data_IF_467638183697
#
_entry.id   IF_467638183697
#
_cell.length_a   1.000
_cell.length_b   1.000
_cell.length_c   1.000
_cell.angle_alpha   90.00
_cell.angle_beta   90.00
_cell.angle_gamma   90.00
#
_symmetry.space_group_name_H-M   'P 1'
#
loop_
_entity.id
_entity.type
_entity.pdbx_description
1 polymer ?
#
# COMPACT_ATOMS: atom_id res chain seq x y z
N UNK A 1 14.30 -17.55 8.87
CA UNK A 1 12.64 -17.46 8.45
C UNK A 1 11.96 -17.39 9.04
N UNK A 2 11.51 -16.77 10.12
CA UNK A 2 9.97 -16.28 10.70
C UNK A 2 10.39 -14.88 10.82
N UNK A 3 11.38 -14.01 11.30
CA UNK A 3 11.14 -12.77 10.95
C UNK A 3 11.21 -11.95 9.59
N UNK A 4 11.64 -12.95 8.63
CA UNK A 4 11.97 -12.45 6.75
C UNK A 4 10.12 -12.76 6.72
N UNK A 5 9.41 -13.74 7.30
CA UNK A 5 7.93 -13.73 6.73
C UNK A 5 7.33 -13.06 7.28
N UNK A 6 7.35 -12.62 8.44
CA UNK A 6 6.72 -11.48 9.43
C UNK A 6 6.91 -10.42 9.02
N UNK A 7 8.38 -9.61 8.51
CA UNK A 7 8.71 -8.17 8.23
C UNK A 7 8.58 -7.79 7.07
N UNK A 8 8.12 -8.94 6.31
CA UNK A 8 7.87 -8.14 5.15
C UNK A 8 6.27 -7.82 4.95
N UNK A 9 5.18 -8.54 5.53
CA UNK A 9 4.12 -8.06 5.48
C UNK A 9 3.90 -6.80 6.63
N UNK A 10 4.68 -6.97 7.62
CA UNK A 10 4.52 -5.58 8.18
C UNK A 10 5.01 -4.50 7.84
N UNK A 11 6.19 -4.16 6.94
CA UNK A 11 6.63 -3.64 6.20
C UNK A 11 5.93 -3.08 5.05
N UNK A 12 5.37 -3.68 4.49
CA UNK A 12 3.80 -3.64 3.63
C UNK A 12 3.33 -2.63 3.72
N UNK A 13 2.31 -3.23 4.99
CA UNK A 13 1.22 -2.73 5.84
C UNK A 13 1.64 -1.39 6.07
N UNK A 14 3.14 -0.57 7.20
CA UNK A 14 3.46 0.10 7.07
C UNK A 14 3.29 1.46 6.14
N UNK A 15 4.17 0.77 4.84
CA UNK A 15 4.21 1.77 3.72
C UNK A 15 2.91 1.84 3.25
N UNK A 16 2.02 1.32 3.03
CA UNK A 16 0.98 1.06 2.36
C UNK A 16 0.17 2.29 3.20
N UNK A 17 0.02 2.62 4.48
CA UNK A 17 -0.49 3.87 4.88
C UNK A 17 -0.12 5.42 4.47
N UNK A 18 1.43 5.12 3.80
CA UNK A 18 1.51 6.56 3.06
C UNK A 18 1.48 6.73 1.59
N UNK A 19 1.53 5.49 0.86
CA UNK A 19 1.76 5.51 -0.80
C UNK A 19 0.38 4.17 -0.73
N UNK A 20 0.11 4.37 -2.45
CA UNK A 20 -1.16 3.31 -2.24
C UNK A 20 -0.35 1.94 -1.73
N UNK A 21 -1.57 1.18 -1.74
CA UNK A 21 -1.60 -0.49 -1.80
C UNK A 21 -0.84 -0.95 -2.87
N UNK A 22 -1.04 -0.70 -4.32
CA UNK A 22 -0.84 -1.03 -5.72
C UNK A 22 1.17 -0.56 -5.40
N UNK A 23 1.44 0.34 -5.10
CA UNK A 23 2.52 0.95 -5.04
C UNK A 23 3.17 -0.05 -4.09
N UNK A 24 3.26 -0.01 -2.85
CA UNK A 24 3.52 -1.11 -2.01
C UNK A 24 3.62 -2.45 -2.42
N UNK A 25 3.53 -2.91 -3.10
CA UNK A 25 3.03 -4.40 -3.47
C UNK A 25 3.75 -4.33 -4.71
N UNK A 26 4.04 -3.59 -5.68
CA UNK A 26 5.15 -3.08 -6.94
C UNK A 26 6.68 -2.69 -6.16
N UNK A 27 6.55 -2.35 -5.17
CA UNK A 27 8.08 -2.10 -4.45
C UNK A 27 8.49 -3.53 -3.68
N UNK A 28 7.25 -4.04 -2.96
CA UNK A 28 7.99 -5.07 -1.55
C UNK A 28 7.78 -6.56 -2.60
N UNK A 29 7.10 -6.96 -3.29
CA UNK A 29 6.77 -8.08 -3.97
C UNK A 29 8.13 -8.59 -4.52
N UNK A 30 8.46 -7.69 -5.56
CA UNK A 30 10.16 -8.39 -6.14
C UNK A 30 11.19 -8.25 -4.79
N UNK A 31 11.31 -7.55 -3.66
CA UNK A 31 12.09 -7.57 -2.59
C UNK A 31 11.79 -9.46 -2.08
N UNK A 32 10.50 -9.40 -1.57
CA UNK A 32 9.95 -10.36 -1.60
C UNK A 32 10.36 -12.03 -1.97
N UNK A 33 10.46 -11.93 -3.14
CA UNK A 33 10.94 -12.79 -4.20
C UNK A 33 12.34 -13.33 -4.17
N UNK A 34 12.92 -12.40 -4.25
CA UNK A 34 14.55 -12.20 -3.90
C UNK A 34 15.01 -12.60 -2.66
N UNK A 35 14.24 -11.86 -1.50
CA UNK A 35 14.81 -11.97 -0.31
C UNK A 35 14.86 -13.71 0.29
N UNK A 36 13.25 -13.88 0.43
CA UNK A 36 12.79 -15.59 0.10
C UNK A 36 13.66 -16.78 -1.02
N UNK A 37 14.07 -16.51 -1.45
CA UNK A 37 14.37 -16.88 -2.82
C UNK A 37 15.96 -17.18 -2.26
N UNK A 38 16.84 -16.40 -1.75
CA UNK A 38 18.03 -16.45 -1.27
C UNK A 38 18.38 -17.07 0.28
N UNK A 39 17.19 -16.98 1.15
CA UNK A 39 16.57 -17.67 2.41
C UNK A 39 16.11 -19.06 2.17
N UNK A 40 16.23 -19.44 1.29
CA UNK A 40 15.84 -21.04 0.57
C UNK A 40 14.40 -21.37 1.13
N UNK A 41 13.32 -20.76 1.23
CA UNK A 41 11.94 -20.45 1.49
C UNK A 41 11.02 -20.11 0.51
N UNK A 42 11.76 -20.83 -0.67
CA UNK A 42 10.67 -20.50 -1.59
C UNK A 42 8.85 -21.18 -1.54
N UNK A 43 9.10 -22.09 -0.95
CA UNK A 43 8.01 -22.94 -0.94
C UNK A 43 6.94 -21.92 0.06
N UNK A 44 7.36 -20.99 0.95
CA UNK A 44 6.48 -19.92 1.48
C UNK A 44 6.14 -18.67 0.58
N UNK A 45 6.34 -18.21 -0.30
CA UNK A 45 6.60 -16.86 -1.63
C UNK A 45 4.86 -17.06 -1.22
N UNK A 46 4.25 -17.92 -2.02
CA UNK A 46 2.98 -17.87 -2.36
C UNK A 46 2.45 -17.37 -1.47
N UNK A 47 2.06 -17.99 0.36
CA UNK A 47 1.69 -17.41 1.46
C UNK A 47 2.02 -16.10 1.65
N UNK A 48 3.80 -16.09 1.63
CA UNK A 48 3.88 -14.49 2.09
C UNK A 48 3.41 -13.38 1.03
N UNK A 49 3.64 -13.57 0.22
CA UNK A 49 3.16 -12.48 -1.32
C UNK A 49 1.40 -12.53 -0.63
N UNK A 50 0.62 -13.08 -0.32
CA UNK A 50 -0.65 -12.92 0.06
C UNK A 50 -0.93 -12.50 1.36
N UNK A 51 -0.15 -12.69 2.39
CA UNK A 51 -0.14 -11.73 3.20
C UNK A 51 -0.18 -10.36 3.54
N UNK A 52 1.41 -10.49 2.70
CA UNK A 52 1.61 -8.30 2.32
C UNK A 52 0.41 -8.31 1.20
N UNK A 53 0.06 -9.17 0.20
CA UNK A 53 -0.98 -8.17 -0.27
C UNK A 53 -2.54 -8.16 0.41
N UNK A 54 -2.90 -8.92 1.57
CA UNK A 54 -3.17 -8.23 2.55
C UNK A 54 -3.01 -7.35 3.85
N UNK A 55 -1.95 -7.30 3.96
CA UNK A 55 -1.19 -6.21 4.46
C UNK A 55 -1.52 -4.89 4.19
N UNK A 56 -1.21 -5.22 2.90
CA UNK A 56 -0.91 -3.26 1.94
C UNK A 56 -2.61 -3.02 1.93
N UNK A 57 -3.29 -3.87 1.85
CA UNK A 57 -4.60 -3.47 1.84
C UNK A 57 -5.34 -2.93 2.52
N UNK A 58 -5.32 -4.05 3.92
CA UNK A 58 -5.50 -3.73 5.51
C UNK A 58 -4.76 -2.04 6.10
N UNK A 59 -3.38 -1.79 5.59
CA UNK A 59 -2.77 -0.83 5.73
C UNK A 59 -3.37 0.80 5.62
N UNK A 60 -3.09 0.60 3.72
CA UNK A 60 -3.91 1.38 2.92
C UNK A 60 -5.47 2.13 2.95
N UNK A 61 -6.46 0.88 3.65
CA UNK A 61 -7.09 1.61 4.66
C UNK A 61 -7.60 2.39 6.18
N UNK A 62 -6.27 2.64 6.29
CA UNK A 62 -6.09 3.56 7.86
C UNK A 62 -5.89 4.97 7.62
N UNK A 63 -5.69 5.70 5.94
CA UNK A 63 -5.20 6.79 5.70
C UNK A 63 -5.76 7.34 4.64
N UNK A 64 -6.35 8.78 4.67
CA UNK A 64 -6.83 9.17 2.93
C UNK A 64 -5.78 8.78 1.80
N UNK A 65 -4.28 8.34 1.99
CA UNK A 65 -3.68 8.78 0.94
C UNK A 65 -3.83 6.83 0.41
N UNK A 66 -3.16 6.24 1.48
CA UNK A 66 -3.26 5.03 1.36
C UNK A 66 -4.13 4.06 -0.22
N UNK A 67 -5.08 4.92 -0.82
CA UNK A 67 -6.18 4.66 -1.07
C UNK A 67 -7.27 5.62 -1.87
N UNK A 68 -7.27 5.04 -3.56
CA UNK A 68 -8.69 6.53 -3.73
C UNK A 68 -9.49 6.50 -3.40
N UNK A 69 -10.35 5.47 -2.46
CA UNK A 69 -11.22 5.23 -2.26
C UNK A 69 -11.26 6.22 -0.99
N UNK A 70 -10.55 6.01 -0.19
CA UNK A 70 -10.65 6.49 0.95
C UNK A 70 -10.74 8.33 0.64
N UNK A 71 -9.75 8.88 -0.22
CA UNK A 71 -9.83 10.48 -0.92
C UNK A 71 -10.98 10.48 -1.02
N UNK A 72 -11.83 9.80 -2.29
CA UNK A 72 -13.75 10.30 -2.10
C UNK A 72 -14.51 10.13 -1.08
N UNK A 73 -14.50 8.94 -0.33
CA UNK A 73 -15.16 8.71 0.65
C UNK A 73 -14.96 10.52 1.66
N UNK A 74 -13.84 10.79 1.82
CA UNK A 74 -13.39 11.65 2.20
C UNK A 74 -14.21 12.77 1.43
N UNK A 75 -14.24 13.03 0.76
CA UNK A 75 -14.61 14.11 -0.29
C UNK A 75 -16.26 14.53 -0.29
N UNK A 76 -16.88 13.24 -0.40
CA UNK A 76 -18.58 13.00 -0.36
C UNK A 76 -19.06 13.22 0.97
N UNK A 77 -18.06 12.69 2.46
CA UNK A 77 -18.78 12.60 3.67
C UNK A 77 -18.78 13.59 4.43
N UNK A 78 -17.51 14.34 4.17
CA UNK A 78 -17.06 16.18 4.67
C UNK A 78 -16.49 15.40 5.96
N UNK A 79 -16.06 14.56 6.14
CA UNK A 79 -15.21 13.91 7.32
C UNK A 79 -13.78 14.89 6.72
N UNK A 80 -13.18 14.85 8.35
CA UNK A 80 -11.57 15.17 8.25
C UNK A 80 -10.95 13.85 8.00
N UNK A 81 -9.39 14.30 7.71
CA UNK A 81 -8.45 12.85 7.64
C UNK A 81 -8.27 12.12 9.19
N UNK A 82 -8.54 12.38 10.22
CA UNK A 82 -8.45 12.08 11.64
C UNK A 82 -9.32 11.41 12.02
N UNK A 83 -10.74 12.07 11.48
CA UNK A 83 -11.95 11.38 11.72
C UNK A 83 -12.08 9.77 11.00
N UNK A 84 -11.45 10.36 9.58
CA UNK A 84 -11.81 8.69 8.77
C UNK A 84 -10.65 7.91 9.34
N UNK A 85 -9.03 8.24 10.07
CA UNK A 85 -8.36 7.42 10.70
C UNK A 85 -8.88 6.72 11.87
N UNK A 86 -9.68 7.54 13.05
CA UNK A 86 -10.53 6.79 13.94
C UNK A 86 -11.39 5.87 13.90
N UNK A 87 -12.19 6.22 12.51
CA UNK A 87 -12.97 5.29 12.58
C UNK A 87 -12.62 3.94 12.12
N UNK A 88 -11.66 3.97 11.01
CA UNK A 88 -10.87 2.82 10.38
C UNK A 88 -9.57 1.95 11.53
N UNK A 89 -9.41 2.89 12.28
CA UNK A 89 -8.06 2.64 13.20
C UNK A 89 -8.47 1.05 13.96
N UNK A 90 -9.60 0.75 14.30
CA UNK A 90 -9.91 -0.66 14.76
C UNK A 90 -10.32 -1.64 14.16
N UNK A 91 -10.52 -1.45 12.99
CA UNK A 91 -10.63 -2.49 11.93
C UNK A 91 -9.49 -2.34 10.78
N UNK A 92 -8.83 -1.75 11.04
CA UNK A 92 -6.94 -1.74 10.18
C UNK A 92 -6.34 -2.43 11.15
N UNK A 93 -6.03 -1.86 12.60
CA UNK A 93 -5.98 -2.88 13.92
C UNK A 93 -6.22 -4.46 13.83
N UNK A 94 -7.19 -4.63 13.99
CA UNK A 94 -8.12 -5.81 13.83
C UNK A 94 -7.60 -6.93 12.73
N UNK A 95 -7.50 -6.52 11.39
CA UNK A 95 -7.22 -7.30 10.37
C UNK A 95 -5.69 -7.36 10.25
N UNK A 96 -4.43 -6.55 11.03
CA UNK A 96 -3.37 -7.00 11.07
C UNK A 96 -2.45 -7.37 11.60
N UNK A 97 -3.79 -7.76 13.01
CA UNK A 97 -3.57 -9.35 14.39
C UNK A 97 -3.99 -10.29 13.69
N UNK A 98 -5.35 -10.11 13.02
CA UNK A 98 -5.51 -11.33 12.04
C UNK A 98 -4.07 -12.42 11.15
N UNK A 99 -3.96 -11.10 10.24
CA UNK A 99 -2.84 -11.78 9.76
C UNK A 99 -1.27 -11.65 10.43
N UNK A 100 -0.72 -11.60 11.67
CA UNK A 100 0.11 -11.21 12.36
C UNK A 100 0.15 -13.04 12.54
N UNK A 101 -1.34 -13.20 13.38
CA UNK A 101 -2.29 -14.69 13.91
C UNK A 101 -1.38 -15.43 12.64
N UNK A 102 -2.21 -15.99 11.66
CA UNK A 102 -2.12 -16.57 10.52
C UNK A 102 -0.53 -16.74 10.24
N UNK A 103 0.59 -15.75 9.56
CA UNK A 103 1.87 -16.08 9.76
C UNK A 103 2.17 -17.02 10.90
N UNK A 104 1.77 -16.44 12.56
CA UNK A 104 2.20 -17.34 13.54
C UNK A 104 1.99 -18.75 13.62
N UNK A 105 0.83 -18.99 13.05
CA UNK A 105 0.32 -20.39 13.03
C UNK A 105 0.64 -21.13 11.91
N UNK A 106 1.16 -20.55 10.77
CA UNK A 106 1.78 -20.83 9.85
C UNK A 106 3.28 -21.59 10.14
N UNK A 107 3.89 -20.56 10.86
CA UNK A 107 5.57 -20.59 11.30
C UNK A 107 5.29 -21.51 12.44
N UNK A 108 4.47 -21.54 13.22
CA UNK A 108 4.14 -23.08 14.61
C UNK A 108 4.10 -24.14 13.37
N UNK A 109 3.30 -24.93 12.64
CA UNK A 109 3.24 -25.77 11.36
C UNK A 109 4.05 -26.30 10.95
N UNK A 110 4.90 -25.48 10.69
CA UNK A 110 6.11 -25.43 10.04
C UNK A 110 7.16 -25.79 10.95
N UNK A 111 7.67 -25.40 12.32
CA UNK A 111 8.25 -26.01 12.83
C UNK A 111 7.99 -27.64 13.61
N UNK A 112 6.72 -27.64 13.16
CA UNK A 112 6.15 -29.16 13.88
C UNK A 112 6.97 -30.30 12.48
N UNK A 113 6.35 -29.94 11.26
CA UNK A 113 7.21 -30.48 10.54
C UNK A 113 8.22 -30.89 9.70
N UNK A 114 8.93 -29.90 10.28
CA UNK A 114 10.31 -29.58 9.17
C UNK A 114 11.02 -29.79 10.28
N UNK A 115 11.24 -30.46 11.61
CA UNK A 115 12.66 -30.67 12.64
C UNK A 115 13.63 -31.79 11.58
N UNK A 116 13.60 -32.14 10.25
CA UNK A 116 14.49 -32.86 9.76
C UNK A 116 14.77 -32.33 7.85
N UNK A 117 15.26 -31.61 7.76
CA UNK A 117 15.80 -31.28 6.48
C UNK A 117 16.87 -29.79 6.44
N UNK A 118 18.12 -30.93 5.78
CA UNK A 118 19.29 -30.15 5.93
C UNK A 118 18.84 -28.97 4.83
N UNK A 119 19.93 -27.78 5.23
CA UNK A 119 19.52 -26.74 4.29
C UNK A 119 20.86 -27.37 3.05
N UNK A 120 20.52 -27.71 2.18
CA UNK A 120 21.11 -27.62 0.97
C UNK A 120 20.52 -26.73 -0.24
N UNK A 121 20.20 -25.61 -0.55
CA UNK A 121 20.84 -25.05 -1.76
C UNK A 121 20.95 -23.25 -0.68
N UNK A 122 22.17 -23.28 -0.15
CA UNK A 122 22.53 -22.00 -0.55
C UNK A 122 23.97 -22.03 -1.96
N UNK A 123 23.16 -21.41 -2.87
CA UNK A 123 24.35 -21.62 -4.15
C UNK A 123 23.86 -20.22 -5.31
N UNK A 124 23.24 -19.22 -5.13
CA UNK A 124 23.06 -18.32 -5.32
C UNK A 124 23.83 -17.38 -5.00
N UNK A 125 24.74 -17.19 -5.54
CA UNK A 125 25.44 -15.27 -4.65
C UNK A 125 24.76 -14.49 -5.50
N UNK A 126 23.35 -13.76 -5.26
CA UNK A 126 23.65 -12.03 -5.97
C UNK A 126 24.54 -11.26 -5.29
N UNK A 127 24.94 -10.71 -6.52
CA UNK A 127 25.56 -9.47 -6.52
C UNK A 127 24.40 -8.93 -7.14
N UNK A 128 23.63 -8.50 -6.23
CA UNK A 128 22.79 -6.91 -6.26
C UNK A 128 24.24 -5.89 -6.27
N UNK A 129 23.43 -4.87 -7.29
CA UNK A 129 24.14 -3.80 -7.50
C UNK A 129 24.20 -2.89 -5.82
N UNK A 130 25.12 -3.19 -5.34
CA UNK A 130 24.64 -2.40 -4.01
C UNK A 130 24.92 -0.81 -4.20
N UNK A 131 23.55 -0.20 -4.91
CA UNK A 131 23.84 1.22 -5.64
C UNK A 131 23.50 1.48 -3.43
N UNK A 132 24.96 2.84 -3.30
CA UNK A 132 24.58 3.43 -1.96
C UNK A 132 23.92 4.73 -2.53
N UNK A 133 22.52 4.39 -2.05
CA UNK A 133 21.46 5.44 -2.02
C UNK A 133 22.21 6.67 -1.00
N UNK A 134 22.70 8.07 -1.47
CA UNK A 134 22.82 9.06 -1.06
C UNK A 134 21.80 9.27 -0.35
N UNK A 135 21.93 9.90 1.08
CA UNK A 135 21.05 10.62 1.46
C UNK A 135 19.71 11.85 0.56
N UNK A 136 20.86 12.21 0.43
CA UNK A 136 20.43 13.31 -0.73
C UNK A 136 19.79 12.90 -1.74
N UNK A 137 19.89 11.78 -2.49
CA UNK A 137 19.04 11.47 -3.37
C UNK A 137 17.57 11.07 -3.26
N UNK A 138 17.50 10.55 -1.94
CA UNK A 138 15.84 10.55 -1.16
C UNK A 138 15.30 11.29 -0.38
N UNK A 139 15.65 12.20 0.01
CA UNK A 139 15.57 13.66 0.65
C UNK A 139 14.08 14.36 -0.04
N UNK A 140 14.51 14.54 -1.43
CA UNK A 140 13.67 15.63 -2.25
C UNK A 140 11.97 14.47 -2.47
N UNK A 141 12.28 13.21 -2.62
CA UNK A 141 10.92 12.51 -2.54
C UNK A 141 10.20 12.18 -0.82
N UNK A 142 11.06 12.39 -0.39
CA UNK A 142 10.19 12.13 1.30
C UNK A 142 9.74 13.48 1.43
N UNK A 143 10.70 14.77 1.05
CA UNK A 143 9.79 16.33 1.04
C UNK A 143 8.60 15.84 0.29
N UNK A 144 8.19 15.37 -0.53
CA UNK A 144 7.16 15.42 -1.96
C UNK A 144 6.07 14.61 -1.31
N UNK A 145 6.27 13.57 -0.39
CA UNK A 145 5.58 12.77 -0.26
C UNK A 145 5.07 13.63 1.36
N UNK A 146 5.81 14.05 1.80
CA UNK A 146 5.19 15.13 3.08
C UNK A 146 4.45 16.10 2.80
N UNK A 147 4.42 16.98 1.50
CA UNK A 147 4.19 17.62 0.90
C UNK A 147 2.55 17.25 0.78
N UNK A 148 2.45 16.05 -0.01
CA UNK A 148 0.98 15.41 -0.11
C UNK A 148 0.42 15.20 1.19
N UNK A 149 1.16 14.43 1.46
CA UNK A 149 0.43 14.23 3.40
C UNK A 149 -0.11 15.65 3.79
N UNK A 150 0.58 16.93 3.60
CA UNK A 150 0.11 18.45 4.35
C UNK A 150 -1.42 18.71 3.20
N UNK A 151 -0.99 18.34 1.75
CA UNK A 151 -2.08 18.55 1.08
C UNK A 151 -3.65 17.95 1.34
N UNK A 152 -3.29 16.66 1.80
CA UNK A 152 -4.78 15.51 2.41
C UNK A 152 -4.93 16.28 3.40
N UNK A 153 -4.28 16.59 4.41
CA UNK A 153 -4.67 17.45 5.85
C UNK A 153 -5.43 18.81 5.04
N UNK A 154 -5.66 19.20 4.11
CA UNK A 154 -6.09 20.70 3.51
C UNK A 154 -5.28 21.75 4.15
N UNK A 155 -4.05 21.18 4.56
CA UNK A 155 -3.10 22.63 5.07
C UNK A 155 -2.18 23.34 3.66
N UNK A 156 -2.23 22.56 2.70
CA UNK A 156 -1.34 22.87 1.59
C UNK A 156 -2.28 22.57 0.52
N UNK A 157 -2.25 23.48 -0.99
CA UNK A 157 -3.10 23.44 -1.98
C UNK A 157 -2.28 22.60 -3.09
N UNK A 158 -3.16 21.90 -3.45
CA UNK A 158 -2.55 20.92 -4.70
C UNK A 158 -1.74 21.57 -5.95
N UNK A 159 -1.98 22.30 -6.10
CA UNK A 159 -1.10 23.09 -7.37
C UNK A 159 0.62 23.57 -6.56
N UNK A 160 0.58 23.32 -5.38
CA UNK A 160 1.76 23.64 -4.94
C UNK A 160 2.52 22.41 -5.01
N UNK A 161 1.77 21.35 -4.63
CA UNK A 161 1.95 19.80 -4.63
C UNK A 161 2.20 19.39 -6.23
N UNK A 162 1.71 19.92 -7.08
CA UNK A 162 2.01 19.69 -8.80
C UNK A 162 3.10 20.24 -9.38
N UNK A 163 3.23 21.80 -8.62
CA UNK A 163 4.26 22.53 -9.56
C UNK A 163 5.99 21.66 -8.56
N UNK A 164 5.72 21.27 -7.78
CA UNK A 164 6.76 20.72 -6.65
C UNK A 164 7.02 19.24 -7.73
N UNK A 165 5.83 18.33 -7.83
CA UNK A 165 6.08 17.03 -8.47
C UNK A 165 6.83 17.06 -9.92
N UNK A 166 6.38 18.31 -10.62
CA UNK A 166 7.32 18.63 -11.94
C UNK A 166 8.52 19.23 -11.69
N UNK A 167 9.05 19.85 -11.07
CA UNK A 167 10.31 20.60 -10.61
C UNK A 167 11.11 19.26 -10.17
N UNK A 168 10.70 18.50 -9.36
CA UNK A 168 11.24 17.00 -8.54
C UNK A 168 11.27 16.23 -9.89
N UNK A 169 10.74 15.72 -10.78
CA UNK A 169 10.90 15.07 -12.28
C UNK A 169 11.87 15.64 -13.05
N UNK A 170 11.56 17.28 -13.18
CA UNK A 170 12.85 17.52 -14.28
C UNK A 170 13.91 17.82 -13.60
N UNK A 171 14.27 17.54 -12.70
CA UNK A 171 15.51 18.01 -12.18
C UNK A 171 16.40 16.55 -11.68
N UNK A 172 15.64 15.69 -11.52
CA UNK A 172 16.36 14.40 -10.85
C UNK A 172 15.73 13.66 -11.82
N UNK A 173 14.68 13.33 -12.31
CA UNK A 173 14.77 12.35 -13.44
C UNK A 173 13.48 12.16 -14.43
N UNK A 174 13.98 13.00 -15.29
CA UNK A 174 12.63 12.83 -16.53
C UNK A 174 12.23 12.14 -17.03
N UNK A 175 12.91 10.66 -17.06
CA UNK A 175 12.64 9.17 -17.41
C UNK A 175 11.64 8.18 -16.27
N UNK A 176 11.81 9.02 -15.32
CA UNK A 176 10.49 8.47 -14.07
C UNK A 176 8.77 8.52 -14.60
N UNK A 177 8.87 10.19 -15.08
CA UNK A 177 8.04 10.38 -15.93
C UNK A 177 7.26 9.40 -17.26
N UNK A 178 8.23 8.86 -17.60
CA UNK A 178 8.23 7.78 -18.98
C UNK A 178 7.44 6.55 -17.91
N UNK A 179 7.91 6.30 -16.87
CA UNK A 179 7.68 4.83 -16.36
C UNK A 179 6.32 4.83 -15.44
N UNK A 180 5.11 6.11 -15.47
CA UNK A 180 4.16 6.82 -14.99
C UNK A 180 3.53 5.57 -15.33
N UNK A 181 2.56 4.50 -15.26
CA UNK A 181 1.27 3.89 -15.10
C UNK A 181 0.34 4.54 -15.58
N UNK A 182 0.26 5.31 -16.77
CA UNK A 182 -0.63 6.74 -17.13
C UNK A 182 -2.39 5.83 -17.62
N UNK A 183 -2.54 4.31 -17.39
CA UNK A 183 -3.71 3.36 -18.01
C UNK A 183 -4.23 3.70 -16.23
N UNK A 184 -3.09 2.77 -15.02
CA UNK A 184 -3.68 3.27 -13.34
C UNK A 184 -4.54 4.25 -13.57
N UNK A 185 -3.55 5.45 -13.94
CA UNK A 185 -4.21 6.98 -13.72
C UNK A 185 -5.61 7.08 -14.21
N UNK A 186 -5.57 6.64 -15.85
CA UNK A 186 -6.75 6.41 -16.23
C UNK A 186 -7.67 6.00 -15.39
N UNK A 187 -7.58 5.02 -15.59
CA UNK A 187 -9.08 4.14 -14.52
C UNK A 187 -9.71 5.03 -13.21
N UNK A 188 -8.17 5.66 -12.43
CA UNK A 188 -8.72 6.34 -11.48
C UNK A 188 -9.66 7.17 -11.97
N UNK A 189 -9.27 7.92 -12.81
CA UNK A 189 -10.19 9.07 -13.49
C UNK A 189 -11.56 8.58 -14.03
N UNK A 190 -11.42 7.89 -14.47
CA UNK A 190 -12.58 6.92 -15.14
C UNK A 190 -13.69 6.35 -14.12
N UNK A 191 -12.69 5.93 -12.59
CA UNK A 191 -13.77 5.09 -11.59
C UNK A 191 -14.59 6.97 -10.72
N UNK A 192 -14.09 7.93 -10.43
CA UNK A 192 -14.14 9.27 -10.01
C UNK A 192 -15.45 9.87 -10.52
N UNK A 193 -15.40 9.75 -12.52
CA UNK A 193 -16.00 10.26 -13.51
C UNK A 193 -17.26 9.38 -12.82
N UNK A 194 -16.96 8.01 -13.06
CA UNK A 194 -18.22 7.02 -13.03
C UNK A 194 -18.94 7.28 -11.49
N UNK A 195 -18.23 7.24 -10.35
CA UNK A 195 -18.66 7.49 -9.36
C UNK A 195 -19.66 8.97 -8.81
N UNK A 196 -19.20 9.66 -9.31
CA UNK A 196 -19.62 11.09 -9.56
C UNK A 196 -20.81 11.26 -10.35
N UNK A 197 -21.24 10.53 -11.41
CA UNK A 197 -22.14 10.52 -12.11
C UNK A 197 -23.31 9.68 -11.62
N UNK A 198 -22.51 8.47 -11.20
CA UNK A 198 -23.79 7.76 -10.28
C UNK A 198 -24.40 8.30 -9.10
N UNK A 199 -23.72 8.82 -8.41
CA UNK A 199 -24.24 9.47 -7.42
C UNK A 199 -25.11 11.19 -7.45
N UNK A 200 -25.36 11.29 -8.80
CA UNK A 200 -26.17 11.83 -9.32
C UNK A 200 -27.51 11.78 -9.57
N UNK A 201 -27.32 10.51 -9.88
CA UNK A 201 -28.89 9.81 -10.27
C UNK A 201 -30.19 9.72 -9.04
N UNK A 202 -30.46 10.40 -9.61
CA UNK A 202 -31.60 10.38 -8.61
C UNK A 202 -32.37 8.76 -8.15
N UNK A 203 -32.32 8.25 -8.83
CA UNK A 203 -33.12 6.99 -8.48
C UNK A 203 -32.10 5.83 -7.72
N UNK A 204 -30.98 6.20 -7.57
CA UNK A 204 -30.32 5.68 -6.55
C UNK A 204 -30.57 6.07 -5.21
N UNK A 205 -31.04 7.64 -4.95
CA UNK A 205 -31.21 7.86 -3.74
C UNK A 205 -32.41 7.34 -3.20
N UNK A 206 -33.35 6.98 -3.70
CA UNK A 206 -34.30 6.56 -3.68
C UNK A 206 -34.34 5.19 -3.43
N UNK A 207 -33.53 3.94 -3.77
CA UNK A 207 -33.24 2.53 -3.57
C UNK A 207 -32.64 2.95 -2.80
N UNK A 208 -31.83 3.64 -1.95
CA UNK A 208 -30.73 3.48 -0.55
C UNK A 208 -31.78 3.98 0.56
N UNK A 209 -32.15 5.17 -0.33
CA UNK A 209 -33.19 5.69 1.05
C UNK A 209 -34.22 4.35 1.58
N UNK A 210 -35.15 3.99 0.44
CA UNK A 210 -36.05 2.38 0.52
C UNK A 210 -35.46 1.47 1.37
N UNK A 211 -34.04 1.06 1.40
CA UNK A 211 -33.31 0.21 1.72
C UNK A 211 -32.78 0.64 3.24
N UNK A 212 -32.52 1.58 3.92
CA UNK A 212 -32.47 2.54 5.15
C UNK A 212 -33.38 2.82 5.54
N UNK A 213 -34.76 3.32 5.28
CA UNK A 213 -35.50 3.36 5.71
C UNK A 213 -36.44 2.50 6.16
N UNK A 214 -36.24 0.78 5.88
CA UNK A 214 -36.70 -0.01 5.49
C UNK A 214 -37.00 -0.86 6.66
N UNK A 215 -37.84 0.05 7.68
CA UNK A 215 -38.29 -0.32 9.05
C UNK A 215 -39.65 0.40 9.37
#
# INVERSE_FOLDING_TARGET
>A
GVVLTAALPGLTFCVSMVVTNDVALVAFVPLALAALREAGLVRRLAFAIACMTVAANVGSMLTPIGNPQNIYLLSVSGMNAVELVGIMAPYSAAAFVLVAAAIGIAELRDRKRFKHIPSQMAGVNPKAPQESFALRDVLPWIALIAMCLLCVARIASVWLVVVAAIALAHTFDMRALRHIDYALLGTFVAFFVFVGNVAGIEVERGAVGVLVDGR
#
